data_IF_478344604697
#
_entry.id   IF_478344604697
#
_cell.length_a   1.000
_cell.length_b   1.000
_cell.length_c   1.000
_cell.angle_alpha   90.00
_cell.angle_beta   90.00
_cell.angle_gamma   90.00
#
_symmetry.space_group_name_H-M   'P 1'
#
loop_
_entity.id
_entity.type
_entity.pdbx_description
1 polymer ?
#
# COMPACT_ATOMS: atom_id res chain seq x y z
N UNK A 1 19.21 -20.92 -4.68
CA UNK A 1 20.32 -20.31 -5.92
C UNK A 1 19.92 -20.51 -7.22
N UNK A 2 19.82 -19.61 -8.25
CA UNK A 2 19.12 -20.13 -9.81
C UNK A 2 20.15 -20.51 -10.19
N UNK A 3 19.67 -21.94 -11.21
CA UNK A 3 20.51 -22.37 -12.34
C UNK A 3 21.06 -21.69 -13.16
N UNK A 4 22.27 -22.02 -13.91
CA UNK A 4 22.52 -21.01 -14.77
C UNK A 4 21.49 -20.82 -16.19
N UNK A 5 21.14 -22.00 -16.65
CA UNK A 5 19.69 -21.80 -17.64
C UNK A 5 18.80 -21.20 -17.01
N UNK A 6 18.51 -20.78 -15.81
CA UNK A 6 17.35 -20.24 -15.72
C UNK A 6 17.43 -18.49 -15.59
N UNK A 7 19.13 -18.30 -15.25
CA UNK A 7 19.58 -16.90 -15.30
C UNK A 7 19.77 -16.60 -16.69
N UNK A 8 20.00 -17.33 -17.77
CA UNK A 8 20.08 -16.84 -19.09
C UNK A 8 18.70 -16.74 -19.54
N UNK A 9 17.43 -17.60 -19.33
CA UNK A 9 16.57 -17.32 -19.54
C UNK A 9 15.80 -15.86 -19.08
N UNK A 10 16.02 -15.71 -17.91
CA UNK A 10 15.52 -14.22 -17.23
C UNK A 10 16.39 -13.55 -17.74
N UNK A 11 17.54 -13.25 -18.02
CA UNK A 11 18.57 -11.80 -18.73
C UNK A 11 18.70 -11.85 -19.95
N UNK A 12 18.11 -13.02 -20.90
CA UNK A 12 17.50 -12.66 -22.56
C UNK A 12 16.50 -11.95 -22.59
N UNK A 13 15.07 -12.55 -21.60
CA UNK A 13 13.82 -12.13 -20.99
C UNK A 13 14.32 -10.34 -21.05
N UNK A 14 14.75 -10.19 -20.00
CA UNK A 14 15.42 -8.45 -20.01
C UNK A 14 15.51 -7.85 -21.02
N UNK A 15 16.80 -7.94 -21.78
CA UNK A 15 17.68 -7.84 -23.01
C UNK A 15 16.47 -7.85 -23.88
N UNK A 16 15.65 -8.63 -24.32
CA UNK A 16 14.43 -8.32 -25.23
C UNK A 16 13.62 -7.14 -24.87
N UNK A 17 13.26 -7.07 -23.43
CA UNK A 17 12.46 -5.87 -23.00
C UNK A 17 12.92 -4.68 -23.24
N UNK A 18 14.33 -4.67 -22.98
CA UNK A 18 15.17 -3.11 -23.54
C UNK A 18 15.38 -3.04 -25.02
N UNK A 19 15.67 -3.50 -25.48
CA UNK A 19 15.30 -3.98 -27.49
C UNK A 19 14.11 -3.42 -27.60
N UNK A 20 13.30 -3.50 -26.94
CA UNK A 20 11.85 -3.38 -27.66
C UNK A 20 11.33 -2.21 -26.84
N UNK A 21 12.13 -1.57 -25.93
CA UNK A 21 11.30 -0.34 -25.46
C UNK A 21 10.49 -0.78 -24.26
N UNK A 22 10.20 -1.90 -24.26
CA UNK A 22 9.31 -1.99 -23.11
C UNK A 22 9.56 -2.17 -21.61
N UNK A 23 11.01 -2.31 -21.59
CA UNK A 23 11.42 -2.00 -20.00
C UNK A 23 11.55 -0.94 -19.36
N UNK A 24 10.57 -1.16 -18.06
CA UNK A 24 10.29 0.08 -17.56
C UNK A 24 11.21 0.02 -16.06
N UNK A 25 12.09 1.14 -15.99
CA UNK A 25 13.05 1.59 -15.17
C UNK A 25 12.47 1.95 -14.18
N UNK A 26 12.24 1.94 -12.53
CA UNK A 26 11.53 2.63 -11.58
C UNK A 26 11.99 3.87 -11.21
N UNK A 27 11.29 4.47 -10.79
CA UNK A 27 11.90 6.02 -10.08
C UNK A 27 11.75 5.97 -8.80
N UNK A 28 12.75 6.18 -7.92
CA UNK A 28 12.71 5.94 -6.39
C UNK A 28 12.24 7.42 -6.31
N UNK A 29 11.07 7.38 -4.83
CA UNK A 29 10.55 8.22 -4.48
C UNK A 29 11.58 8.84 -3.26
N UNK A 30 12.08 9.66 -2.52
CA UNK A 30 12.56 9.83 -1.15
C UNK A 30 11.60 10.66 -0.53
N UNK A 31 10.66 11.12 -0.95
CA UNK A 31 10.20 12.37 0.40
C UNK A 31 8.48 11.13 0.60
N UNK A 32 7.35 11.45 1.46
CA UNK A 32 6.04 10.87 1.77
C UNK A 32 5.09 11.34 0.16
N UNK A 33 4.44 10.45 0.21
CA UNK A 33 3.61 10.76 -1.31
C UNK A 33 2.71 11.59 -0.75
N UNK A 34 2.67 12.88 -1.71
CA UNK A 34 1.78 14.27 -1.73
C UNK A 34 1.85 14.36 -3.44
N UNK A 35 1.12 15.28 -3.92
CA UNK A 35 0.84 16.01 -5.27
C UNK A 35 2.20 16.27 -5.42
N UNK A 36 3.15 16.84 -4.70
CA UNK A 36 4.60 16.75 -5.15
C UNK A 36 5.19 16.20 -4.64
N UNK A 37 6.27 15.30 -4.93
CA UNK A 37 7.26 14.16 -4.69
C UNK A 37 8.82 14.60 -5.07
N UNK A 38 9.73 14.37 -4.26
CA UNK A 38 11.11 13.85 -3.95
C UNK A 38 11.49 13.12 -5.00
N UNK A 39 12.70 12.87 -6.10
CA UNK A 39 13.29 12.00 -6.33
C UNK A 39 14.58 11.79 -5.62
N UNK A 40 14.93 10.21 -5.56
CA UNK A 40 16.33 10.27 -5.14
C UNK A 40 17.73 10.97 -5.69
N UNK A 41 17.33 11.19 -6.82
CA UNK A 41 18.29 12.62 -7.27
C UNK A 41 18.48 13.75 -6.76
N UNK A 42 17.32 14.13 -6.45
CA UNK A 42 16.94 15.35 -5.76
C UNK A 42 15.98 16.20 -6.40
N UNK A 43 15.52 15.29 -7.69
CA UNK A 43 14.56 16.10 -8.56
C UNK A 43 13.11 16.00 -7.97
N UNK A 44 12.59 17.66 -7.31
CA UNK A 44 10.80 17.69 -7.47
C UNK A 44 10.37 17.46 -8.66
N UNK A 45 9.25 16.65 -8.48
CA UNK A 45 8.37 16.30 -9.66
C UNK A 45 6.60 16.60 -9.18
N UNK A 46 5.98 16.63 -10.41
CA UNK A 46 4.88 16.34 -10.39
C UNK A 46 4.06 15.01 -10.02
N UNK A 47 3.69 14.72 -9.38
CA UNK A 47 3.09 13.17 -8.86
C UNK A 47 1.66 13.06 -9.65
N UNK A 48 1.34 12.53 -10.68
CA UNK A 48 0.15 12.12 -11.39
C UNK A 48 -0.77 11.06 -11.30
N UNK A 49 0.14 9.96 -11.03
CA UNK A 49 0.03 8.56 -10.98
C UNK A 49 -0.48 8.17 -9.75
N UNK A 50 -0.40 8.75 -8.72
CA UNK A 50 -0.47 8.34 -7.63
C UNK A 50 -2.05 7.83 -7.05
N UNK A 51 -2.32 7.03 -6.79
CA UNK A 51 -3.99 6.42 -6.63
C UNK A 51 -4.19 6.83 -4.63
N UNK A 52 -4.41 8.60 -5.19
CA UNK A 52 -4.27 8.83 -3.72
C UNK A 52 -5.57 10.22 -3.93
N UNK A 53 -6.51 9.69 -4.33
CA UNK A 53 -7.64 10.64 -5.05
C UNK A 53 -8.27 11.67 -3.14
N UNK A 54 -7.89 11.22 -2.44
CA UNK A 54 -8.47 11.90 -1.23
C UNK A 54 -7.22 13.03 -0.91
N UNK A 55 -6.08 12.78 -1.02
CA UNK A 55 -4.80 12.87 -0.44
C UNK A 55 -4.21 12.79 1.23
N UNK A 56 -5.01 11.26 1.10
CA UNK A 56 -4.92 10.98 3.30
C UNK A 56 -3.93 10.33 3.00
N UNK A 57 -2.85 10.09 1.71
CA UNK A 57 -1.98 9.17 2.16
C UNK A 57 -1.00 9.40 3.10
N UNK A 58 -0.73 11.25 3.65
CA UNK A 58 -0.07 11.58 4.22
C UNK A 58 -0.67 12.46 5.56
N UNK A 59 -1.87 12.77 5.05
CA UNK A 59 -2.97 13.28 6.13
C UNK A 59 -2.36 13.49 7.26
N UNK A 60 -2.03 14.34 8.16
CA UNK A 60 -1.51 14.15 9.66
C UNK A 60 -2.45 13.78 10.55
N UNK A 61 -3.97 13.70 10.57
CA UNK A 61 -5.02 13.27 11.46
C UNK A 61 -5.16 12.03 11.27
N UNK A 62 -4.84 11.51 9.86
CA UNK A 62 -4.97 9.70 9.75
C UNK A 62 -3.45 9.25 10.31
N UNK A 63 -2.36 10.38 10.18
CA UNK A 63 -1.11 9.19 10.62
C UNK A 63 -1.23 9.62 11.98
N UNK A 64 -1.38 10.45 13.07
CA UNK A 64 -2.01 10.51 14.24
C UNK A 64 -2.71 9.51 14.89
N UNK A 65 -3.98 8.86 14.06
CA UNK A 65 -4.58 8.02 14.79
C UNK A 65 -3.46 7.20 14.34
N UNK A 66 -3.40 6.13 13.34
CA UNK A 66 -2.72 5.22 13.01
C UNK A 66 -1.20 5.26 13.98
N UNK A 67 -0.84 5.83 14.51
CA UNK A 67 0.74 6.31 15.77
C UNK A 67 -0.46 5.63 17.12
N UNK A 68 -1.53 6.23 17.19
CA UNK A 68 -2.26 6.29 18.48
C UNK A 68 -2.73 4.66 18.57
N UNK A 69 -3.30 3.96 17.19
CA UNK A 69 -3.85 2.89 17.34
C UNK A 69 -2.64 1.46 17.68
N UNK A 70 -1.90 1.96 16.63
CA UNK A 70 -0.39 0.89 17.20
C UNK A 70 0.17 1.28 18.59
N UNK A 71 -0.49 2.14 19.03
CA UNK A 71 0.54 2.32 21.14
C UNK A 71 -0.68 1.68 21.53
N UNK A 72 -1.92 1.73 21.30
CA UNK A 72 -3.17 0.76 21.90
C UNK A 72 -3.29 -0.51 21.69
N UNK A 73 -3.09 -0.64 20.06
CA UNK A 73 -3.61 -2.24 19.89
C UNK A 73 -2.44 -3.11 19.48
N UNK A 74 -1.10 -2.39 19.39
CA UNK A 74 0.32 -3.17 19.18
C UNK A 74 0.47 -2.94 17.40
N UNK A 75 0.93 -4.05 16.57
CA UNK A 75 1.04 -3.62 14.70
C UNK A 75 0.79 -4.76 14.16
N UNK A 76 0.51 -5.55 14.88
CA UNK A 76 -0.41 -6.98 14.06
C UNK A 76 -1.01 -7.75 14.54
N UNK A 77 -1.98 -7.88 13.91
CA UNK A 77 -3.04 -8.88 14.39
C UNK A 77 -2.72 -10.17 14.89
N UNK A 78 -1.79 -10.91 14.40
CA UNK A 78 -1.41 -12.38 14.70
C UNK A 78 -2.20 -13.52 14.33
N UNK A 79 -3.40 -13.56 13.90
CA UNK A 79 -3.92 -14.25 13.89
C UNK A 79 -5.12 -14.48 12.63
N UNK A 80 -5.78 -15.20 12.00
CA UNK A 80 -6.94 -14.55 11.57
C UNK A 80 -8.32 -14.71 12.10
N UNK A 81 -9.13 -14.03 11.84
CA UNK A 81 -9.88 -13.58 12.25
C UNK A 81 -11.19 -14.48 12.95
N UNK A 82 -11.89 -15.71 12.42
CA UNK A 82 -12.54 -15.77 13.24
C UNK A 82 -11.80 -17.54 14.12
N UNK A 83 -10.49 -17.09 14.15
CA UNK A 83 -9.89 -18.24 14.84
C UNK A 83 -9.81 -17.59 16.55
N UNK A 84 -8.66 -16.65 16.65
CA UNK A 84 -8.56 -15.42 17.48
C UNK A 84 -8.28 -13.96 17.07
N UNK A 85 -8.38 -13.76 15.91
CA UNK A 85 -7.71 -12.04 15.22
C UNK A 85 -9.16 -11.14 15.40
N UNK A 86 -9.76 -11.61 15.69
CA UNK A 86 -11.37 -10.41 15.69
C UNK A 86 -11.09 -9.69 17.11
N UNK A 87 -10.79 -8.19 16.80
CA UNK A 87 -10.81 -7.24 17.68
C UNK A 87 -11.73 -6.32 17.53
N UNK A 88 -11.81 -5.75 18.76
CA UNK A 88 -12.84 -4.76 18.89
C UNK A 88 -12.72 -3.28 17.83
N UNK A 89 -11.95 -2.95 17.15
CA UNK A 89 -11.66 -1.94 16.35
C UNK A 89 -12.48 -2.70 14.99
N UNK A 90 -11.85 -3.78 14.87
CA UNK A 90 -13.24 -4.23 13.30
C UNK A 90 -14.34 -4.33 13.64
N UNK A 91 -15.08 -4.57 14.88
CA UNK A 91 -16.27 -4.25 14.67
C UNK A 91 -16.42 -2.88 14.89
N UNK A 92 -16.12 -2.03 15.85
CA UNK A 92 -16.14 -0.43 15.44
C UNK A 92 -16.44 0.19 14.31
N UNK A 93 -15.27 -0.65 13.42
CA UNK A 93 -15.12 -0.28 11.79
C UNK A 93 -16.45 -0.47 11.13
N UNK A 94 -16.97 -1.89 11.21
CA UNK A 94 -17.92 -2.60 10.58
C UNK A 94 -19.44 -1.64 10.58
N UNK A 95 -19.46 -1.32 12.26
CA UNK A 95 -20.83 -0.55 12.48
C UNK A 95 -20.79 0.90 12.18
N UNK A 96 -19.25 1.07 11.94
CA UNK A 96 -19.18 2.95 11.47
C UNK A 96 -19.72 3.02 10.12
N UNK A 97 -19.29 1.95 9.17
CA UNK A 97 -19.56 1.77 7.67
C UNK A 97 -21.19 1.18 7.26
N UNK A 98 -21.44 0.04 8.24
CA UNK A 98 -22.59 -0.23 7.74
C UNK A 98 -23.59 1.16 8.51
N UNK A 99 -23.34 2.57 9.26
CA UNK A 99 -24.23 3.69 9.49
C UNK A 99 -23.91 4.21 8.14
N UNK A 100 -22.90 4.59 8.04
CA UNK A 100 -22.60 5.64 6.79
C UNK A 100 -23.36 5.08 5.64
N UNK A 101 -23.15 4.02 5.01
CA UNK A 101 -23.64 3.46 4.07
C UNK A 101 -25.35 2.71 3.67
N UNK A 102 -25.87 2.93 5.33
CA UNK A 102 -26.98 3.05 5.22
C UNK A 102 -27.61 1.40 5.04
N UNK A 103 -26.16 0.62 5.39
CA UNK A 103 -26.52 -1.49 5.21
C UNK A 103 -26.55 -1.73 6.71
N UNK A 104 -27.52 -2.71 6.51
CA UNK A 104 -27.55 -3.95 7.91
C UNK A 104 -26.73 -4.00 8.52
N UNK A 105 -25.44 -4.98 7.97
CA UNK A 105 -24.40 -4.67 8.02
C UNK A 105 -23.40 -4.40 7.05
N UNK A 106 -21.58 -5.10 8.17
CA UNK A 106 -20.32 -4.86 7.26
C UNK A 106 -19.68 -5.78 7.71
N UNK A 107 -18.60 -6.51 6.39
CA UNK A 107 -17.67 -7.37 6.52
C UNK A 107 -16.36 -7.11 5.76
N UNK A 108 -15.04 -6.85 6.69
CA UNK A 108 -14.12 -6.24 5.84
C UNK A 108 -12.75 -7.46 5.44
N UNK A 109 -12.44 -6.69 4.06
CA UNK A 109 -11.43 -7.55 3.68
C UNK A 109 -10.18 -6.76 3.57
N UNK A 110 -9.44 -7.46 3.46
CA UNK A 110 -8.28 -6.35 3.20
C UNK A 110 -7.51 -6.04 1.72
N UNK A 111 -8.50 -6.49 1.10
CA UNK A 111 -8.25 -6.03 -0.47
C UNK A 111 -9.34 -6.52 -1.22
N UNK A 112 -9.61 -5.66 -2.32
CA UNK A 112 -10.46 -5.98 -3.54
C UNK A 112 -10.27 -7.16 -4.43
#
# INVERSE_FOLDING_TARGET
>A
MYTPEFKNILTSTLDGLRAEGLYKEERFIASQQYSQVTLKDGRSVINMCANNYLGLANNPEVMEAAKKAIDEWGFGMASVRFICGTQTLHRQLEERLSQFLGTEDTILFPSC
#
